data_IF_731170455102
#
_entry.id   IF_731170455102
#
_cell.length_a   1.000
_cell.length_b   1.000
_cell.length_c   1.000
_cell.angle_alpha   90.00
_cell.angle_beta   90.00
_cell.angle_gamma   90.00
#
_symmetry.space_group_name_H-M   'P 1'
#
loop_
_entity.id
_entity.type
_entity.pdbx_description
1 polymer ?
#
# COMPACT_ATOMS: atom_id res chain seq x y z
N UNK A 1 10.96 -11.83 7.29
CA UNK A 1 9.91 -12.22 6.99
C UNK A 1 10.06 -13.58 6.50
N UNK A 2 10.45 -14.81 7.54
CA UNK A 2 10.12 -16.33 7.43
C UNK A 2 9.07 -16.70 6.93
N UNK A 3 9.26 -17.51 6.12
CA UNK A 3 7.89 -17.99 5.06
C UNK A 3 7.79 -18.99 6.06
N UNK A 4 6.08 -18.65 6.83
CA UNK A 4 5.46 -19.20 7.28
C UNK A 4 4.84 -20.65 6.04
N UNK A 5 4.75 -21.89 6.36
CA UNK A 5 4.56 -22.75 5.75
C UNK A 5 2.76 -23.06 5.65
N UNK A 6 2.57 -23.11 4.32
CA UNK A 6 0.66 -22.97 4.18
C UNK A 6 0.45 -24.00 3.16
N UNK A 7 -0.57 -25.02 3.11
CA UNK A 7 -1.27 -25.30 2.34
C UNK A 7 -1.67 -24.56 1.08
N UNK A 8 -2.32 -23.74 1.15
CA UNK A 8 -2.56 -22.45 0.22
C UNK A 8 -3.42 -21.06 0.90
N UNK A 9 -3.16 -20.38 -0.20
CA UNK A 9 -3.26 -18.72 0.52
C UNK A 9 -4.74 -18.46 -0.09
N UNK A 10 -5.18 -17.11 0.11
CA UNK A 10 -6.75 -16.92 0.33
C UNK A 10 -6.42 -16.06 -0.89
N UNK A 11 -5.47 -15.89 -2.00
CA UNK A 11 -5.66 -16.01 -3.67
C UNK A 11 -5.41 -16.60 -4.51
N UNK A 12 -4.95 -17.68 -4.29
CA UNK A 12 -5.37 -19.14 -4.80
C UNK A 12 -6.63 -19.41 -4.66
N UNK A 13 -7.00 -19.71 -3.39
CA UNK A 13 -8.68 -19.88 -3.06
C UNK A 13 -9.43 -19.11 -4.03
N UNK A 14 -9.35 -18.19 -3.58
CA UNK A 14 -10.40 -16.97 -4.60
C UNK A 14 -10.04 -16.85 -5.94
N UNK A 15 -9.04 -17.21 -6.67
CA UNK A 15 -8.80 -17.19 -8.17
C UNK A 15 -9.42 -18.62 -8.90
N UNK A 16 -10.04 -18.15 -9.94
CA UNK A 16 -10.37 -19.02 -11.45
C UNK A 16 -9.26 -20.26 -11.10
N UNK A 17 -9.67 -21.40 -10.56
CA UNK A 17 -8.22 -22.65 -10.88
C UNK A 17 -7.83 -22.38 -12.79
N UNK A 18 -6.61 -22.69 -13.04
CA UNK A 18 -6.07 -22.89 -13.99
C UNK A 18 -5.76 -21.33 -14.31
N UNK A 19 -6.33 -20.62 -13.90
CA UNK A 19 -5.62 -19.04 -14.63
C UNK A 19 -3.72 -18.83 -14.07
N UNK A 20 -3.14 -18.43 -15.41
CA UNK A 20 -1.91 -18.64 -14.95
C UNK A 20 -1.57 -17.55 -13.71
N UNK A 21 -0.19 -17.73 -13.17
CA UNK A 21 0.19 -16.60 -12.39
C UNK A 21 0.69 -15.44 -12.44
N UNK A 22 0.83 -15.22 -14.59
CA UNK A 22 1.51 -13.63 -14.73
C UNK A 22 -0.09 -13.25 -14.86
N UNK A 23 -1.00 -13.52 -15.48
CA UNK A 23 -2.31 -13.08 -15.52
C UNK A 23 -3.06 -12.56 -13.65
N UNK A 24 -3.47 -10.99 -13.75
CA UNK A 24 -4.42 -10.99 -12.33
C UNK A 24 -5.42 -11.75 -12.42
N UNK A 25 -5.65 -12.63 -11.54
CA UNK A 25 -6.42 -13.58 -10.94
C UNK A 25 -7.76 -12.64 -11.12
N UNK A 26 -8.55 -13.30 -11.47
CA UNK A 26 -9.87 -13.12 -11.70
C UNK A 26 -10.74 -14.00 -10.20
N UNK A 27 -12.08 -13.46 -9.55
CA UNK A 27 -12.57 -14.05 -8.50
C UNK A 27 -13.38 -15.23 -9.19
N UNK A 28 -13.08 -16.90 -8.66
CA UNK A 28 -13.82 -17.76 -9.21
C UNK A 28 -15.20 -17.79 -9.66
N UNK A 29 -16.33 -17.48 -10.20
CA UNK A 29 -17.72 -17.44 -10.21
C UNK A 29 -18.19 -18.36 -10.16
N UNK A 30 -17.69 -19.79 -9.90
CA UNK A 30 -18.18 -20.78 -9.58
C UNK A 30 -17.61 -21.16 -8.03
N UNK A 31 -16.81 -20.15 -7.31
CA UNK A 31 -16.70 -20.47 -5.45
C UNK A 31 -18.26 -20.36 -4.86
N UNK A 32 -18.03 -21.24 -3.67
CA UNK A 32 -19.20 -21.36 -2.99
C UNK A 32 -19.22 -20.04 -2.06
N UNK A 33 -20.63 -19.72 -1.90
CA UNK A 33 -21.03 -18.56 -1.19
C UNK A 33 -19.84 -18.56 0.43
N UNK A 34 -20.72 -19.80 0.77
CA UNK A 34 -20.25 -20.57 2.28
C UNK A 34 -18.74 -20.01 1.93
N UNK A 35 -18.00 -20.70 1.73
CA UNK A 35 -16.52 -20.24 1.26
C UNK A 35 -16.04 -19.12 1.28
N UNK A 36 -16.51 -18.50 0.33
CA UNK A 36 -16.30 -16.74 -0.05
C UNK A 36 -16.27 -16.26 1.58
N UNK A 37 -17.82 -16.25 2.03
CA UNK A 37 -18.10 -15.56 3.19
C UNK A 37 -16.76 -15.92 4.62
N UNK A 38 -16.49 -17.44 4.51
CA UNK A 38 -15.86 -17.33 5.29
C UNK A 38 -14.16 -16.92 5.08
N UNK A 39 -14.31 -17.08 3.73
CA UNK A 39 -12.62 -16.25 4.02
C UNK A 39 -12.35 -14.93 3.91
N UNK A 40 -13.70 -13.85 3.65
CA UNK A 40 -13.89 -12.96 4.11
C UNK A 40 -14.09 -12.74 5.15
N UNK A 41 -14.44 -13.12 6.60
CA UNK A 41 -14.72 -13.05 7.61
C UNK A 41 -13.61 -13.59 8.50
N UNK A 42 -12.04 -14.44 8.22
CA UNK A 42 -11.37 -14.51 8.54
C UNK A 42 -10.91 -13.22 8.25
N UNK A 43 -10.33 -12.77 6.85
CA UNK A 43 -10.06 -11.26 6.48
C UNK A 43 -10.23 -10.48 7.53
N UNK A 44 -11.78 -10.35 7.48
CA UNK A 44 -11.83 -9.15 8.59
C UNK A 44 -11.92 -9.34 9.88
N UNK A 45 -11.78 -10.27 10.58
CA UNK A 45 -11.05 -10.42 11.56
C UNK A 45 -9.41 -10.58 12.10
N UNK A 46 -8.40 -10.74 11.25
CA UNK A 46 -7.23 -10.00 10.69
C UNK A 46 -7.32 -8.67 10.61
N UNK A 47 -8.14 -8.16 10.22
CA UNK A 47 -8.29 -6.44 9.88
C UNK A 47 -8.46 -5.78 10.93
N UNK A 48 -9.06 -6.55 11.78
CA UNK A 48 -10.20 -5.73 12.84
C UNK A 48 -8.98 -5.92 14.37
N UNK A 49 -7.86 -7.31 14.01
CA UNK A 49 -7.29 -7.34 14.94
C UNK A 49 -6.07 -6.05 14.84
N UNK A 50 -5.56 -5.95 13.46
CA UNK A 50 -4.70 -5.02 13.26
C UNK A 50 -4.59 -3.61 13.84
N UNK A 51 -6.17 -3.26 13.51
CA UNK A 51 -6.75 -1.91 13.54
C UNK A 51 -6.88 -1.83 14.67
N UNK A 52 -6.84 -2.66 15.69
CA UNK A 52 -6.65 -2.38 17.32
C UNK A 52 -5.37 -2.02 17.98
N UNK A 53 -4.40 -2.00 16.95
CA UNK A 53 -3.11 -2.18 17.66
C UNK A 53 -2.47 -0.58 17.26
N UNK A 54 -2.21 0.24 18.19
CA UNK A 54 -1.53 1.68 18.43
C UNK A 54 -0.27 1.55 18.33
N UNK A 55 0.47 2.20 17.16
CA UNK A 55 1.95 2.20 17.18
C UNK A 55 2.07 3.79 17.58
N UNK A 56 3.24 4.33 18.08
CA UNK A 56 3.74 5.82 18.47
C UNK A 56 4.45 6.98 17.19
N UNK A 57 4.03 5.72 15.97
CA UNK A 57 4.87 6.62 14.99
C UNK A 57 4.41 5.81 13.36
N UNK A 58 4.00 6.49 12.82
CA UNK A 58 3.40 5.80 11.39
C UNK A 58 5.02 5.30 10.77
N UNK A 59 4.70 4.51 10.03
CA UNK A 59 6.10 3.64 9.72
C UNK A 59 6.12 2.11 9.21
N UNK A 60 6.81 1.08 9.02
CA UNK A 60 6.79 -0.06 8.89
C UNK A 60 7.63 -0.80 10.47
N UNK A 61 7.09 -1.72 11.02
CA UNK A 61 7.70 -2.56 11.59
C UNK A 61 9.25 -3.34 10.92
N UNK A 62 9.91 -3.09 12.45
CA UNK A 62 11.43 -4.19 12.01
C UNK A 62 11.55 -4.48 13.06
N UNK A 63 11.59 -6.14 13.47
CA UNK A 63 11.84 -7.11 14.12
C UNK A 63 13.40 -6.46 14.73
N UNK A 64 13.28 -6.31 16.15
CA UNK A 64 14.21 -6.30 17.11
C UNK A 64 14.82 -7.28 17.88
N UNK A 65 13.80 -7.95 18.44
CA UNK A 65 13.85 -9.80 18.73
C UNK A 65 12.92 -10.93 18.28
N UNK A 66 13.13 -11.87 19.39
CA UNK A 66 12.53 -12.70 19.07
C UNK A 66 10.68 -12.56 19.22
N UNK A 67 10.17 -11.44 19.71
CA UNK A 67 9.13 -10.97 20.56
C UNK A 67 8.67 -9.46 20.14
N UNK A 68 9.67 -8.67 19.97
CA UNK A 68 9.77 -7.01 20.74
C UNK A 68 9.93 -6.56 18.99
N UNK A 69 8.83 -5.77 18.21
CA UNK A 69 8.87 -4.79 17.15
C UNK A 69 8.74 -3.60 17.53
N UNK A 70 9.31 -2.64 16.66
CA UNK A 70 9.62 -1.49 16.83
C UNK A 70 9.41 -0.75 15.17
N UNK A 71 8.51 0.59 15.44
CA UNK A 71 8.11 1.16 13.90
C UNK A 71 9.28 1.72 13.55
N UNK A 72 11.01 1.37 13.07
CA UNK A 72 12.10 2.17 12.85
C UNK A 72 11.80 2.40 10.76
N UNK A 73 11.56 1.97 10.20
CA UNK A 73 11.61 1.91 8.98
C UNK A 73 10.33 2.75 8.52
N UNK A 74 10.68 3.45 7.15
CA UNK A 74 9.66 4.28 6.26
C UNK A 74 8.03 3.48 6.32
N UNK A 75 7.14 4.45 5.71
CA UNK A 75 6.07 3.76 5.51
C UNK A 75 6.07 2.97 4.16
N UNK A 76 5.54 2.10 4.53
CA UNK A 76 5.56 1.20 2.87
C UNK A 76 4.19 1.08 2.11
N UNK A 77 4.22 2.48 1.41
CA UNK A 77 2.80 2.20 1.07
C UNK A 77 2.62 1.86 -0.61
N UNK A 78 1.19 1.42 -1.28
CA UNK A 78 1.61 1.36 -2.40
C UNK A 78 1.51 1.87 -3.12
N UNK A 79 1.11 3.27 -2.97
CA UNK A 79 1.37 4.76 -3.39
C UNK A 79 2.93 5.03 -3.60
N UNK A 80 3.70 4.99 -2.75
CA UNK A 80 5.04 4.92 -2.69
C UNK A 80 5.53 4.37 -3.86
N UNK A 81 5.10 3.16 -3.92
CA UNK A 81 5.70 2.13 -4.71
C UNK A 81 5.62 2.27 -6.13
N UNK A 82 4.43 2.85 -6.87
CA UNK A 82 3.99 2.95 -8.21
C UNK A 82 4.66 3.62 -8.49
N UNK A 83 4.74 5.26 -7.55
CA UNK A 83 5.68 6.60 -8.36
C UNK A 83 7.04 5.89 -8.57
N UNK A 84 7.61 5.03 -7.83
CA UNK A 84 9.19 4.47 -8.47
C UNK A 84 8.78 3.49 -9.68
N UNK A 85 7.87 2.79 -9.45
CA UNK A 85 7.77 1.85 -10.58
C UNK A 85 7.41 2.43 -12.07
N UNK A 86 6.39 3.20 -11.97
CA UNK A 86 5.38 3.71 -12.97
C UNK A 86 5.97 5.12 -13.58
N UNK A 87 5.94 6.00 -12.17
CA UNK A 87 5.53 7.15 -11.92
C UNK A 87 7.30 8.14 -12.13
N UNK A 88 8.22 7.33 -12.42
CA UNK A 88 9.70 7.58 -12.92
C UNK A 88 10.46 8.21 -11.61
N UNK A 89 9.98 8.12 -10.26
CA UNK A 89 10.27 8.81 -9.23
C UNK A 89 11.51 8.18 -8.73
N UNK A 90 12.91 8.49 -9.01
CA UNK A 90 13.94 8.31 -8.01
C UNK A 90 13.83 7.80 -6.46
N UNK A 91 13.88 6.25 -6.32
CA UNK A 91 14.00 5.94 -5.07
C UNK A 91 14.19 6.77 -4.01
N UNK A 92 15.50 7.48 -4.17
CA UNK A 92 16.22 8.60 -2.92
C UNK A 92 15.55 9.94 -3.11
N UNK A 93 14.18 10.18 -3.90
CA UNK A 93 13.18 11.09 -3.11
C UNK A 93 12.08 10.65 -2.51
N UNK A 94 12.18 9.25 -2.28
CA UNK A 94 11.17 8.72 -1.54
C UNK A 94 11.29 9.24 0.26
N UNK A 95 10.72 9.67 0.93
CA UNK A 95 11.24 9.61 2.28
C UNK A 95 11.41 8.76 3.15
N UNK A 96 12.87 8.91 3.76
CA UNK A 96 13.40 7.58 4.64
C UNK A 96 13.16 7.92 5.89
N UNK A 97 12.14 8.16 6.47
CA UNK A 97 12.13 8.44 7.73
C UNK A 97 10.42 7.74 8.75
N UNK A 98 10.17 7.76 9.49
CA UNK A 98 8.89 7.47 10.29
C UNK A 98 8.20 8.70 11.18
N UNK A 99 7.48 9.08 10.85
CA UNK A 99 6.72 10.44 11.52
C UNK A 99 5.80 10.26 12.63
N UNK A 100 5.74 10.83 13.46
CA UNK A 100 5.24 10.81 14.96
C UNK A 100 4.05 11.38 14.87
N UNK A 101 3.31 12.29 14.21
CA UNK A 101 2.12 12.79 13.62
C UNK A 101 1.23 12.33 12.63
N UNK A 102 0.19 12.63 11.87
CA UNK A 102 -0.48 11.95 11.08
C UNK A 102 0.14 13.42 9.96
N UNK A 103 0.09 14.89 10.88
CA UNK A 103 0.30 15.98 10.06
C UNK A 103 1.23 16.01 9.36
N UNK A 104 2.45 15.46 9.84
CA UNK A 104 3.93 15.27 9.11
C UNK A 104 3.84 14.23 8.20
N UNK A 105 3.12 12.92 8.24
CA UNK A 105 3.04 12.19 7.44
C UNK A 105 2.50 13.03 6.08
N UNK A 106 1.56 13.41 6.29
CA UNK A 106 0.47 13.86 5.25
C UNK A 106 1.38 14.97 4.67
N UNK A 107 2.00 16.03 4.75
CA UNK A 107 2.83 17.36 4.70
C UNK A 107 3.74 16.20 3.48
N UNK A 108 4.52 15.58 4.37
CA UNK A 108 5.27 14.62 3.32
C UNK A 108 4.65 13.86 2.45
N UNK A 109 3.85 12.73 2.41
CA UNK A 109 2.96 12.97 1.06
C UNK A 109 2.56 13.84 -0.15
N UNK A 110 2.53 15.29 0.08
CA UNK A 110 2.20 16.58 -0.07
C UNK A 110 3.16 16.81 -1.12
N UNK A 111 4.43 16.94 -0.23
CA UNK A 111 5.67 16.94 -0.70
C UNK A 111 6.41 15.85 -2.06
N UNK A 112 5.74 14.62 -1.70
CA UNK A 112 6.10 13.69 -2.19
C UNK A 112 5.67 13.64 -4.29
N UNK A 113 4.45 14.15 -3.93
CA UNK A 113 3.00 14.35 -4.42
C UNK A 113 4.06 15.57 -5.72
N UNK A 114 4.18 16.79 -4.98
CA UNK A 114 4.97 17.53 -5.88
C UNK A 114 6.37 16.81 -6.36
N UNK A 115 7.35 16.64 -5.71
CA UNK A 115 8.55 15.69 -6.19
C UNK A 115 8.28 14.75 -7.48
N UNK A 116 6.84 14.35 -7.68
CA UNK A 116 6.29 13.32 -8.41
C UNK A 116 6.08 14.54 -9.47
N UNK A 117 5.65 15.57 -9.71
CA UNK A 117 5.39 16.34 -10.52
C UNK A 117 6.58 16.94 -11.42
N UNK A 118 7.27 17.31 -10.61
CA UNK A 118 9.05 18.06 -10.96
C UNK A 118 9.36 17.15 -11.77
N UNK A 119 9.03 15.54 -11.61
CA UNK A 119 10.33 14.41 -11.96
C UNK A 119 9.28 14.26 -13.51
N UNK A 120 7.87 14.08 -13.17
CA UNK A 120 7.50 13.98 -14.71
C UNK A 120 8.00 14.22 -15.68
N UNK A 121 7.80 12.72 -16.81
CA UNK A 121 8.97 13.98 -17.95
C UNK A 121 7.92 14.74 -19.04
N UNK A 122 6.59 14.21 -19.18
CA UNK A 122 6.34 14.84 -19.87
C UNK A 122 5.12 16.47 -19.44
N UNK A 123 5.46 17.53 -19.98
CA UNK A 123 4.68 18.59 -19.67
C UNK A 123 3.21 17.92 -19.70
N UNK A 124 2.79 17.35 -18.54
CA UNK A 124 1.42 16.66 -18.17
C UNK A 124 0.34 18.02 -17.13
N UNK A 125 1.64 19.26 -17.47
CA UNK A 125 0.54 20.04 -17.07
C UNK A 125 0.17 21.47 -17.65
N UNK A 126 -0.59 21.46 -18.52
CA UNK A 126 -0.37 22.71 -19.66
C UNK A 126 -0.69 23.94 -18.96
N UNK A 127 -1.41 23.79 -17.62
CA UNK A 127 -1.88 25.53 -17.25
C UNK A 127 -2.13 25.09 -15.79
N UNK A 128 -2.19 26.30 -14.92
CA UNK A 128 -2.33 26.18 -13.51
C UNK A 128 -3.40 25.51 -12.83
N UNK A 129 -4.61 25.60 -14.05
CA UNK A 129 -6.03 24.72 -13.13
C UNK A 129 -5.89 23.42 -13.79
N UNK A 130 -5.16 23.16 -14.69
CA UNK A 130 -5.13 21.62 -15.20
C UNK A 130 -3.96 21.04 -14.10
N UNK A 131 -3.50 22.10 -13.20
CA UNK A 131 -2.28 20.73 -12.35
C UNK A 131 -3.62 21.55 -10.78
N UNK A 132 -4.63 22.49 -10.92
CA UNK A 132 -5.48 22.07 -9.72
C UNK A 132 -6.71 20.62 -10.11
N UNK A 133 -7.01 20.82 -11.16
CA UNK A 133 -8.04 19.67 -11.41
C UNK A 133 -6.96 18.34 -11.21
N UNK A 134 -6.12 18.05 -11.86
CA UNK A 134 -5.11 16.67 -11.48
C UNK A 134 -4.81 16.36 -10.34
N UNK A 135 -4.50 17.49 -9.78
CA UNK A 135 -3.95 17.31 -8.42
C UNK A 135 -4.35 17.77 -7.05
N UNK A 136 -4.92 18.97 -7.21
CA UNK A 136 -5.84 19.39 -6.15
C UNK A 136 -6.76 18.97 -5.38
N UNK A 137 -8.00 17.39 -6.45
CA UNK A 137 -8.61 16.47 -5.55
C UNK A 137 -7.77 15.61 -5.03
N UNK A 138 -7.05 15.63 -5.14
CA UNK A 138 -6.37 14.30 -3.99
C UNK A 138 -6.04 14.78 -2.15
N UNK A 139 -6.54 15.61 -2.06
CA UNK A 139 -6.92 16.09 -0.71
C UNK A 139 -8.17 15.07 -0.02
N UNK A 140 -7.60 13.72 -0.40
CA UNK A 140 -8.57 12.76 0.95
C UNK A 140 -9.86 12.96 0.42
N UNK A 141 -10.12 11.48 0.16
CA UNK A 141 -11.34 10.18 0.48
C UNK A 141 -11.70 10.61 2.48
#
# INVERSE_FOLDING_TARGET
>A
MDYVEHETNMYDALNTPGCPKEECGILNPNINDDTLMLLYDQLAGVLLQLSKNSFPRIGSLTQIDDFTWEVSRRPLSMNMNELVRLGGLPRSKIPDTTFSTTSSYLEALVDLKIEHLAHQRNDDVESGDDCRRKFGAAAFP
#
